data_IF_296314381807
#
_entry.id   IF_296314381807
#
_cell.length_a   1.000
_cell.length_b   1.000
_cell.length_c   1.000
_cell.angle_alpha   90.00
_cell.angle_beta   90.00
_cell.angle_gamma   90.00
#
_symmetry.space_group_name_H-M   'P 1'
#
loop_
_entity.id
_entity.type
_entity.pdbx_description
1 polymer ?
#
# COMPACT_ATOMS: atom_id res chain seq x y z
N UNK A 1 2.34 -10.12 13.20
CA UNK A 1 1.05 -9.78 13.00
C UNK A 1 0.51 -8.29 13.50
N UNK A 2 1.31 -8.70 15.65
CA UNK A 2 1.47 -7.46 16.26
C UNK A 2 2.28 -7.35 16.81
N UNK A 3 3.59 -7.53 16.09
CA UNK A 3 4.71 -6.82 16.42
C UNK A 3 4.74 -5.40 16.02
N UNK A 4 4.72 -4.81 17.32
CA UNK A 4 5.32 -3.29 17.01
C UNK A 4 6.64 -2.63 16.82
N UNK A 5 6.84 -2.19 16.08
CA UNK A 5 8.15 -1.08 15.43
C UNK A 5 7.79 0.17 15.61
N UNK A 6 8.79 0.70 15.42
CA UNK A 6 9.16 2.26 14.87
C UNK A 6 9.16 1.97 13.56
N UNK A 7 8.32 3.16 12.85
CA UNK A 7 8.31 3.17 11.58
C UNK A 7 9.66 3.21 11.04
N UNK A 8 10.38 2.16 10.31
CA UNK A 8 11.47 2.86 9.35
C UNK A 8 11.16 3.24 7.81
N UNK A 9 11.05 4.70 7.51
CA UNK A 9 11.25 5.17 6.35
C UNK A 9 11.87 4.62 5.42
N UNK A 10 13.04 4.14 5.17
CA UNK A 10 13.77 3.43 4.55
C UNK A 10 13.29 2.63 3.78
N UNK A 11 13.32 1.32 5.06
CA UNK A 11 12.29 -0.01 4.80
C UNK A 11 11.46 -0.06 3.86
N UNK A 12 9.99 1.23 4.27
CA UNK A 12 8.87 1.48 3.52
C UNK A 12 9.10 2.09 1.66
N UNK A 13 10.62 2.85 1.75
CA UNK A 13 10.82 3.63 0.49
C UNK A 13 11.14 2.61 -0.23
N UNK A 14 12.31 1.39 0.01
CA UNK A 14 12.64 0.55 -0.93
C UNK A 14 11.37 -0.77 -1.37
N UNK A 15 10.37 -0.99 0.03
CA UNK A 15 9.51 -1.82 -0.73
C UNK A 15 8.37 -1.05 -1.58
N UNK A 16 8.38 0.63 -2.26
CA UNK A 16 7.72 1.24 -2.32
C UNK A 16 8.25 1.13 -3.94
N UNK A 17 9.52 1.52 -4.22
CA UNK A 17 10.43 1.48 -5.11
C UNK A 17 10.32 0.30 -5.40
N UNK A 18 10.47 -0.84 -5.38
CA UNK A 18 10.20 -2.59 -5.46
C UNK A 18 9.24 -2.25 -6.41
N UNK A 19 7.60 -2.16 -5.60
CA UNK A 19 6.81 -1.87 -6.28
C UNK A 19 6.04 -1.23 -7.41
N UNK A 20 6.92 -0.37 -7.88
CA UNK A 20 6.76 0.51 -8.79
C UNK A 20 7.71 0.87 -9.85
N UNK A 21 7.91 -0.41 -10.14
CA UNK A 21 9.19 -0.71 -10.86
C UNK A 21 8.74 -0.58 -12.61
N UNK A 22 8.91 0.12 -13.20
CA UNK A 22 8.39 -0.12 -14.44
C UNK A 22 7.25 0.27 -15.02
N UNK A 23 6.80 1.08 -13.81
CA UNK A 23 5.31 2.15 -13.69
C UNK A 23 5.48 3.64 -13.65
N UNK A 24 5.06 4.33 -14.05
CA UNK A 24 4.66 5.81 -14.65
C UNK A 24 4.63 7.09 -13.15
N UNK A 25 5.40 6.24 -12.24
CA UNK A 25 5.58 6.55 -10.90
C UNK A 25 6.93 7.70 -10.39
N UNK A 26 7.06 8.71 -10.20
CA UNK A 26 7.99 9.67 -9.99
C UNK A 26 8.32 9.14 -8.48
N UNK A 27 9.99 9.46 -8.60
CA UNK A 27 10.59 9.29 -7.06
C UNK A 27 9.79 10.13 -6.62
N UNK A 28 9.64 11.59 -6.93
CA UNK A 28 8.97 12.49 -6.38
C UNK A 28 7.65 12.62 -5.43
N UNK A 29 6.77 11.12 -6.32
CA UNK A 29 5.30 10.87 -5.65
C UNK A 29 5.77 10.18 -4.65
N UNK A 30 6.58 9.08 -4.68
CA UNK A 30 7.00 8.00 -3.86
C UNK A 30 7.42 9.08 -2.56
N UNK A 31 8.71 9.63 -2.26
CA UNK A 31 9.11 10.63 -1.51
C UNK A 31 7.19 11.41 -0.81
N UNK A 32 6.41 12.18 -1.33
CA UNK A 32 5.47 12.66 -1.06
C UNK A 32 4.45 11.49 -0.88
N UNK A 33 4.27 10.78 -0.95
CA UNK A 33 3.30 9.06 -0.41
C UNK A 33 4.00 8.73 1.19
N UNK A 34 5.28 8.75 0.89
CA UNK A 34 5.91 8.72 2.22
C UNK A 34 5.61 9.22 3.56
N UNK A 35 5.68 10.80 3.12
CA UNK A 35 5.67 11.78 4.13
C UNK A 35 4.10 11.49 4.48
N UNK A 36 3.12 11.71 3.19
CA UNK A 36 1.88 11.49 3.95
C UNK A 36 1.52 10.36 4.92
N UNK A 37 2.32 9.12 4.39
CA UNK A 37 2.22 8.15 5.68
C UNK A 37 2.92 8.74 7.08
N UNK A 38 3.69 9.37 6.92
CA UNK A 38 4.66 9.78 8.15
C UNK A 38 3.62 10.46 9.03
N UNK A 39 3.04 11.52 7.98
CA UNK A 39 1.99 12.51 9.22
C UNK A 39 0.97 11.38 9.37
N UNK A 40 0.71 10.53 8.83
CA UNK A 40 -0.56 10.12 9.57
C UNK A 40 -0.32 9.39 10.74
N UNK A 41 0.63 8.82 10.98
CA UNK A 41 1.34 8.17 11.88
C UNK A 41 0.93 9.38 13.33
N UNK A 42 1.58 10.40 12.55
CA UNK A 42 2.08 11.38 13.59
C UNK A 42 0.84 11.64 14.36
N UNK A 43 -0.07 11.93 13.46
CA UNK A 43 -1.54 12.43 13.68
C UNK A 43 -2.22 11.32 14.21
N UNK A 44 -2.36 10.48 14.92
CA UNK A 44 -3.06 8.79 15.46
C UNK A 44 -2.19 9.05 16.46
N UNK A 45 -1.31 10.04 17.28
CA UNK A 45 -0.80 10.07 18.49
C UNK A 45 -0.09 8.57 18.69
N UNK A 46 -0.09 8.08 18.18
CA UNK A 46 0.72 6.50 18.26
C UNK A 46 2.40 6.86 18.68
N UNK A 47 2.95 6.09 19.36
CA UNK A 47 4.80 6.30 19.16
C UNK A 47 5.15 4.83 18.37
N UNK A 48 4.25 3.76 18.64
CA UNK A 48 4.49 3.03 17.60
C UNK A 48 3.81 2.33 16.95
N UNK A 49 3.73 2.21 15.75
CA UNK A 49 2.52 1.55 14.91
C UNK A 49 3.33 -0.04 14.36
N UNK A 50 1.76 -0.89 14.23
CA UNK A 50 2.38 -2.12 14.21
C UNK A 50 2.22 -2.77 12.33
N UNK A 51 3.27 -3.30 12.34
CA UNK A 51 3.72 -4.17 11.01
C UNK A 51 1.90 -3.99 10.01
N UNK A 52 0.80 -4.37 10.73
CA UNK A 52 -0.01 -4.92 10.08
C UNK A 52 -0.98 -3.26 10.08
N UNK A 53 -0.52 -2.22 10.85
CA UNK A 53 -1.56 -1.23 10.56
C UNK A 53 -0.97 -0.15 9.68
N UNK A 54 0.99 -0.31 9.62
CA UNK A 54 1.36 0.40 8.43
C UNK A 54 1.45 -0.22 6.79
N UNK A 55 1.18 -1.65 7.07
CA UNK A 55 0.64 -2.22 5.84
C UNK A 55 -0.71 -1.91 5.14
N UNK A 56 -1.55 -1.36 6.04
CA UNK A 56 -3.32 -1.01 5.69
C UNK A 56 -3.22 0.53 5.18
N UNK A 57 -2.25 1.27 5.92
CA UNK A 57 -2.23 2.43 5.56
C UNK A 57 -1.96 2.33 4.01
N UNK A 58 -0.23 1.90 3.80
CA UNK A 58 0.44 1.92 2.64
C UNK A 58 -0.44 1.19 1.33
N UNK A 59 -1.28 0.41 1.74
CA UNK A 59 -2.32 -0.73 0.57
C UNK A 59 -3.19 0.21 0.16
N UNK A 60 -3.78 0.87 0.93
CA UNK A 60 -5.12 2.09 0.58
C UNK A 60 -4.44 3.24 -0.15
N UNK A 61 -3.60 3.47 0.18
CA UNK A 61 -3.43 4.62 -0.75
C UNK A 61 -2.93 4.37 -2.26
N UNK A 62 -1.76 3.07 -2.12
CA UNK A 62 -1.51 2.52 -3.65
C UNK A 62 -2.40 1.97 -4.30
N UNK A 63 -3.33 1.54 -3.87
CA UNK A 63 -5.23 1.26 -4.62
C UNK A 63 -5.04 2.19 -5.25
N UNK A 64 -5.05 3.60 -4.93
CA UNK A 64 -6.18 5.08 -5.69
C UNK A 64 -4.95 5.61 -6.82
N UNK A 65 -3.56 5.23 -6.68
CA UNK A 65 -2.17 5.55 -7.18
C UNK A 65 -2.15 4.62 -8.51
N UNK A 66 -2.15 3.04 -8.17
CA UNK A 66 -1.67 2.51 -9.23
C UNK A 66 -1.63 0.89 -9.01
N UNK A 67 -3.06 0.57 -9.66
CA UNK A 67 -3.44 -1.14 -9.38
C UNK A 67 -2.14 -2.01 -9.12
N UNK A 68 -1.53 -1.82 -10.45
CA UNK A 68 -0.03 -2.95 -10.06
C UNK A 68 0.78 -2.91 -9.29
N UNK A 69 1.24 -1.75 -8.68
CA UNK A 69 2.25 -1.39 -7.48
C UNK A 69 1.32 -1.80 -6.42
N UNK A 70 -0.44 -1.75 -6.41
CA UNK A 70 -0.92 -2.44 -5.01
C UNK A 70 -0.66 -3.75 -5.29
N UNK A 71 -0.98 -4.49 -6.08
CA UNK A 71 -0.86 -5.70 -6.35
C UNK A 71 0.00 -6.45 -6.13
N UNK A 72 1.08 -6.00 -6.48
CA UNK A 72 2.90 -5.83 -5.80
C UNK A 72 3.21 -6.07 -4.42
N UNK A 73 2.83 -4.57 -4.05
CA UNK A 73 3.13 -4.49 -2.63
C UNK A 73 2.25 -5.57 -1.87
N UNK A 74 1.04 -5.95 -2.20
CA UNK A 74 0.07 -6.98 -1.07
C UNK A 74 0.21 -8.18 -1.36
N UNK A 75 0.99 -8.31 -2.48
CA UNK A 75 1.57 -9.85 -2.69
C UNK A 75 3.07 -10.19 -1.85
N UNK A 76 3.89 -9.36 -1.27
CA UNK A 76 4.76 -9.14 -0.63
C UNK A 76 4.08 -9.03 0.93
N UNK A 77 3.19 -8.21 0.99
CA UNK A 77 2.87 -7.69 2.90
C UNK A 77 1.99 -8.82 3.43
N UNK A 78 1.11 -9.15 2.30
CA UNK A 78 -0.20 -10.09 2.83
C UNK A 78 0.53 -11.96 2.43
N UNK A 79 1.48 -12.19 2.08
CA UNK A 79 2.10 -13.38 2.02
C UNK A 79 0.96 -14.37 1.42
N UNK A 80 0.44 -14.24 0.09
CA UNK A 80 -0.45 -15.05 -0.18
C UNK A 80 -0.37 -16.58 0.21
N UNK A 81 -0.97 -16.49 0.63
CA UNK A 81 -0.92 -18.26 0.82
C UNK A 81 -1.74 -19.37 0.02
N UNK A 82 -2.91 -19.02 -0.19
CA UNK A 82 -3.74 -19.50 -1.52
C UNK A 82 -3.96 -18.47 -2.71
N UNK A 83 -4.41 -19.32 -3.88
CA UNK A 83 -5.27 -18.33 -4.88
C UNK A 83 -6.38 -17.41 -4.42
N UNK A 84 -7.45 -18.31 -3.51
CA UNK A 84 -7.85 -17.10 -2.94
C UNK A 84 -7.78 -16.10 -2.65
N UNK A 85 -6.57 -15.55 -1.45
CA UNK A 85 -6.55 -14.66 -1.31
C UNK A 85 -6.21 -13.64 -2.29
N UNK A 86 -5.42 -14.25 -3.24
CA UNK A 86 -5.05 -13.49 -4.72
C UNK A 86 -6.42 -12.82 -5.51
N UNK A 87 -7.24 -13.65 -5.49
CA UNK A 87 -8.79 -13.83 -6.40
C UNK A 87 -9.24 -12.07 -5.61
N UNK A 88 -9.18 -12.39 -4.48
CA UNK A 88 -9.97 -11.50 -3.48
C UNK A 88 -9.20 -9.97 -3.75
N UNK A 89 -7.91 -9.60 -3.74
CA UNK A 89 -7.45 -8.41 -4.09
C UNK A 89 -7.68 -8.12 -5.33
N UNK A 90 -7.88 -9.14 -6.81
CA UNK A 90 -8.26 -9.13 -8.26
C UNK A 90 -9.88 -8.26 -7.72
N UNK A 91 -10.93 -9.07 -7.27
CA UNK A 91 -11.82 -8.60 -7.08
C UNK A 91 -12.04 -7.13 -6.82
N UNK A 92 -11.47 -7.46 -5.93
CA UNK A 92 -11.39 -5.43 -4.95
C UNK A 92 -11.05 -4.25 -6.39
N UNK A 93 -10.32 -4.80 -7.02
CA UNK A 93 -9.57 -3.76 -7.61
C UNK A 93 -10.96 -3.45 -8.82
N UNK A 94 -11.61 -4.81 -9.38
CA UNK A 94 -12.49 -4.45 -10.58
C UNK A 94 -13.66 -4.28 -9.84
N UNK A 95 -13.92 -4.19 -8.96
CA UNK A 95 -15.17 -3.55 -8.13
C UNK A 95 -14.97 -2.00 -8.50
N UNK A 96 -13.91 -1.37 -7.70
CA UNK A 96 -13.06 -0.35 -7.83
C UNK A 96 -13.45 0.82 -9.59
N UNK A 97 -12.71 -0.56 -10.12
CA UNK A 97 -13.11 -0.05 -12.15
C UNK A 97 -14.79 -0.08 -12.12
N UNK A 98 -14.95 -0.90 -11.92
CA UNK A 98 -16.84 -1.09 -12.48
C UNK A 98 -17.40 0.18 -11.86
N UNK A 99 -16.96 0.77 -10.38
CA UNK A 99 -17.71 1.90 -9.69
C UNK A 99 -17.38 3.24 -11.20
N UNK A 100 -16.10 3.32 -11.51
CA UNK A 100 -15.76 4.74 -12.50
C UNK A 100 -16.17 4.54 -13.91
N UNK A 101 -16.47 3.21 -14.11
CA UNK A 101 -17.04 2.89 -15.46
C UNK A 101 -18.72 3.31 -15.17
N UNK A 102 -19.59 3.43 -14.21
CA UNK A 102 -20.29 3.53 -14.27
C UNK A 102 -20.97 5.12 -14.05
N UNK A 103 -20.14 6.03 -13.61
CA UNK A 103 -20.07 7.01 -13.74
C UNK A 103 -19.56 8.43 -15.07
N UNK A 104 -19.47 7.28 -15.84
CA UNK A 104 -19.56 7.87 -17.26
C UNK A 104 -21.06 7.76 -17.96
#
# INVERSE_FOLDING_TARGET
DKIRDKFDRNKLMRGLIAATVKRNISRESLETFVLEIEKNIQNSLKAEITTKELGEMVMEKLKKIDQVAYVRFASVYKEFKDIKSFIEIVEDINKDNNKEKKDD
#
